data_IF_063916588163
#
_entry.id   IF_063916588163
#
_cell.length_a   1.000
_cell.length_b   1.000
_cell.length_c   1.000
_cell.angle_alpha   90.00
_cell.angle_beta   90.00
_cell.angle_gamma   90.00
#
_symmetry.space_group_name_H-M   'P 1'
#
loop_
_entity.id
_entity.type
_entity.pdbx_description
1 polymer ?
#
# COMPACT_ATOMS: atom_id res chain seq x y z
N UNK A 1 16.96 12.32 -11.47
CA UNK A 1 15.86 11.69 -10.02
C UNK A 1 15.55 12.65 -9.09
N UNK A 2 16.25 13.02 -8.63
CA UNK A 2 15.95 14.14 -7.32
C UNK A 2 14.80 15.41 -7.11
N UNK A 3 14.95 15.94 -8.64
CA UNK A 3 13.87 16.74 -8.78
C UNK A 3 12.34 16.53 -9.21
N UNK A 4 12.67 15.09 -10.01
CA UNK A 4 11.39 14.14 -9.79
C UNK A 4 10.68 14.22 -8.36
N UNK A 5 11.50 13.66 -7.68
CA UNK A 5 11.20 12.78 -6.41
C UNK A 5 10.58 14.03 -5.46
N UNK A 6 11.41 15.24 -5.22
CA UNK A 6 11.22 16.67 -4.79
C UNK A 6 9.76 17.18 -5.11
N UNK A 7 9.18 17.13 -6.79
CA UNK A 7 8.20 17.72 -7.54
C UNK A 7 6.82 16.81 -7.20
N UNK A 8 7.21 15.46 -7.03
CA UNK A 8 5.79 14.46 -6.89
C UNK A 8 5.46 14.24 -5.39
N UNK A 9 6.56 14.08 -4.32
CA UNK A 9 6.35 14.54 -3.01
C UNK A 9 5.85 15.91 -2.51
N UNK A 10 6.22 16.96 -3.03
CA UNK A 10 5.99 18.22 -2.43
C UNK A 10 4.20 19.05 -3.07
N UNK A 11 4.26 18.22 -4.18
CA UNK A 11 2.53 18.25 -4.66
C UNK A 11 1.49 17.35 -3.64
N UNK A 12 2.07 16.59 -3.10
CA UNK A 12 1.49 15.91 -2.48
C UNK A 12 0.68 16.42 -0.57
N UNK A 13 -0.33 15.94 -0.03
CA UNK A 13 -0.93 16.28 1.27
C UNK A 13 0.65 16.81 2.32
N UNK A 14 -0.07 16.60 3.03
CA UNK A 14 0.89 16.55 4.63
C UNK A 14 1.52 16.29 4.78
N UNK A 15 2.93 15.46 5.39
CA UNK A 15 3.53 14.54 5.73
C UNK A 15 3.37 13.18 5.63
N UNK A 16 3.81 12.07 4.46
CA UNK A 16 3.71 11.37 4.04
C UNK A 16 4.35 10.28 4.37
N UNK A 17 4.40 8.78 4.85
CA UNK A 17 4.74 7.99 5.12
C UNK A 17 5.88 7.39 3.84
N UNK A 18 7.41 6.63 4.11
CA UNK A 18 8.37 6.87 3.02
C UNK A 18 7.30 5.52 1.93
N UNK A 19 6.34 4.51 2.32
CA UNK A 19 6.20 3.87 1.60
C UNK A 19 5.40 4.51 0.78
N UNK A 20 3.92 6.00 0.93
CA UNK A 20 3.26 6.24 -0.01
C UNK A 20 4.26 7.49 -0.86
N UNK A 21 4.95 7.71 0.28
CA UNK A 21 5.65 7.99 -0.66
C UNK A 21 6.20 7.79 -2.27
N UNK A 22 6.84 7.10 -1.77
CA UNK A 22 7.49 6.10 -3.06
C UNK A 22 6.31 5.53 -4.33
N UNK A 23 5.12 5.28 -3.68
CA UNK A 23 3.84 4.75 -4.46
C UNK A 23 3.99 6.71 -5.26
N UNK A 24 3.31 7.36 -4.66
CA UNK A 24 3.05 8.26 -5.23
C UNK A 24 4.15 9.12 -6.93
N UNK A 25 5.42 8.55 -6.27
CA UNK A 25 6.43 9.14 -7.04
C UNK A 25 6.18 8.02 -8.60
N UNK A 26 5.56 6.64 -8.18
CA UNK A 26 5.20 5.86 -9.58
C UNK A 26 4.16 6.29 -9.76
N UNK A 27 3.14 6.78 -9.00
CA UNK A 27 1.63 7.39 -9.49
C UNK A 27 1.82 8.58 -10.47
N UNK A 28 2.89 9.60 -10.36
CA UNK A 28 3.33 10.84 -11.48
C UNK A 28 4.05 10.03 -12.63
N UNK A 29 4.83 9.18 -12.82
CA UNK A 29 5.61 9.23 -13.29
C UNK A 29 4.59 7.75 -14.47
N UNK A 30 3.74 6.91 -14.18
CA UNK A 30 2.49 6.19 -14.59
C UNK A 30 1.31 7.24 -15.37
N UNK A 31 1.65 8.69 -14.93
CA UNK A 31 0.43 8.86 -15.49
C UNK A 31 1.09 9.70 -16.61
N UNK A 32 2.28 10.04 -17.05
CA UNK A 32 2.75 10.43 -17.74
C UNK A 32 3.59 11.80 -17.80
N UNK A 33 3.65 11.64 -17.16
CA UNK A 33 4.78 13.65 -16.69
C UNK A 33 5.89 13.65 -17.61
N UNK A 34 6.58 12.36 -18.13
CA UNK A 34 7.63 12.52 -18.90
C UNK A 34 7.21 12.34 -20.53
N UNK A 35 6.10 12.00 -21.00
CA UNK A 35 5.63 11.47 -21.96
C UNK A 35 5.24 13.04 -22.63
N UNK A 36 5.67 13.13 -24.37
CA UNK A 36 5.91 14.27 -24.72
C UNK A 36 4.34 14.70 -24.77
N UNK A 37 3.66 16.21 -25.05
CA UNK A 37 2.82 16.62 -24.76
C UNK A 37 2.59 17.03 -22.62
N UNK A 38 3.07 16.46 -22.21
CA UNK A 38 2.78 16.49 -20.68
C UNK A 38 3.64 18.05 -20.33
N UNK A 39 3.33 18.18 -18.93
CA UNK A 39 3.65 19.23 -17.93
C UNK A 39 5.49 19.50 -18.12
N UNK A 40 6.44 18.14 -18.12
CA UNK A 40 7.92 17.84 -18.68
C UNK A 40 8.26 18.42 -16.73
N UNK A 41 9.66 18.32 -17.06
CA UNK A 41 10.05 18.52 -15.47
C UNK A 41 11.71 19.41 -15.81
N UNK A 42 11.33 20.61 -15.29
CA UNK A 42 11.52 22.03 -15.41
C UNK A 42 12.56 22.15 -14.42
N UNK A 43 14.71 22.38 -14.68
CA UNK A 43 15.21 23.02 -13.29
C UNK A 43 14.90 24.07 -13.00
N UNK A 44 15.00 24.01 -11.72
CA UNK A 44 15.20 25.52 -11.12
C UNK A 44 16.00 26.51 -11.08
N UNK A 45 17.46 24.91 -11.22
CA UNK A 45 19.10 25.93 -11.34
C UNK A 45 19.14 26.07 -12.48
N UNK A 46 18.35 26.20 -13.62
CA UNK A 46 18.48 26.85 -14.96
C UNK A 46 17.79 28.22 -14.92
N UNK A 47 18.67 29.26 -15.42
CA UNK A 47 18.21 30.21 -16.03
C UNK A 47 16.95 30.59 -16.98
N UNK A 48 16.94 29.95 -17.96
CA UNK A 48 16.19 29.92 -18.66
C UNK A 48 15.18 28.77 -18.47
N UNK A 49 14.16 28.22 -18.87
CA UNK A 49 13.01 26.99 -18.79
C UNK A 49 13.87 26.01 -19.71
N UNK A 50 14.42 24.98 -18.61
CA UNK A 50 15.22 24.40 -19.53
C UNK A 50 14.33 22.70 -18.88
N UNK A 51 13.60 21.98 -19.60
CA UNK A 51 13.44 20.82 -19.46
C UNK A 51 14.27 19.50 -19.38
N UNK A 52 14.60 18.98 -18.24
CA UNK A 52 15.63 17.52 -17.72
C UNK A 52 14.96 16.12 -18.36
N UNK A 53 13.86 16.45 -18.57
CA UNK A 53 13.27 15.43 -19.77
C UNK A 53 13.49 15.30 -21.17
N UNK A 54 13.99 16.39 -21.68
CA UNK A 54 14.34 16.55 -23.10
C UNK A 54 15.66 15.60 -23.29
N UNK A 55 16.78 15.57 -22.54
CA UNK A 55 17.23 14.66 -22.86
C UNK A 55 17.09 13.08 -23.10
N UNK A 56 15.60 12.57 -22.65
CA UNK A 56 15.37 11.25 -22.59
C UNK A 56 14.36 11.41 -24.32
N UNK A 57 15.36 10.29 -24.97
CA UNK A 57 14.23 9.65 -26.25
C UNK A 57 12.80 9.50 -25.70
N UNK A 58 12.19 9.37 -27.07
CA UNK A 58 10.70 9.15 -27.25
C UNK A 58 10.23 7.52 -26.33
N UNK A 59 11.66 6.46 -26.76
CA UNK A 59 11.22 4.97 -26.50
C UNK A 59 11.65 5.33 -25.33
N UNK A 60 12.65 5.62 -24.57
CA UNK A 60 12.86 6.07 -23.30
C UNK A 60 11.85 6.60 -22.14
N UNK A 61 11.29 7.56 -22.71
CA UNK A 61 10.42 8.09 -22.07
C UNK A 61 8.96 6.65 -21.61
N UNK A 62 8.56 6.37 -23.31
CA UNK A 62 7.45 5.36 -22.83
C UNK A 62 8.39 4.13 -21.98
N UNK A 63 9.43 3.70 -21.90
CA UNK A 63 9.60 2.54 -21.20
C UNK A 63 9.84 2.73 -19.53
N UNK A 64 9.75 4.17 -19.64
CA UNK A 64 9.93 4.50 -17.88
C UNK A 64 8.64 4.40 -17.61
N UNK A 65 7.39 5.24 -18.34
CA UNK A 65 6.21 5.59 -17.94
C UNK A 65 5.38 3.38 -17.89
N UNK A 66 5.68 3.11 -18.47
CA UNK A 66 5.62 1.54 -19.01
C UNK A 66 5.90 1.21 -17.67
N UNK A 67 7.21 0.78 -17.23
CA UNK A 67 7.91 0.17 -16.47
C UNK A 67 7.10 1.11 -15.03
N UNK A 68 6.76 2.50 -14.46
CA UNK A 68 6.21 2.67 -13.96
C UNK A 68 4.99 2.07 -13.58
N UNK A 69 4.15 1.57 -14.27
CA UNK A 69 2.49 1.13 -14.71
C UNK A 69 2.37 0.12 -13.67
N UNK A 70 3.48 -0.75 -14.64
CA UNK A 70 3.82 -2.17 -13.98
C UNK A 70 4.11 -2.26 -12.25
N UNK A 71 4.98 -1.28 -12.09
CA UNK A 71 5.74 -1.11 -10.62
C UNK A 71 4.48 -0.98 -9.57
N UNK A 72 3.39 0.46 -9.96
CA UNK A 72 2.20 0.38 -9.19
C UNK A 72 1.85 -0.84 -9.04
N UNK A 73 1.32 -1.75 -10.06
CA UNK A 73 0.75 -2.60 -10.28
C UNK A 73 1.41 -4.00 -8.86
N UNK A 74 2.53 -3.92 -8.72
CA UNK A 74 3.20 -4.83 -7.75
C UNK A 74 3.34 -4.11 -6.54
N UNK A 75 2.98 -2.78 -6.65
CA UNK A 75 2.98 -2.27 -5.20
C UNK A 75 1.51 -2.33 -4.74
N UNK A 76 0.13 -2.64 -5.41
CA UNK A 76 -1.27 -2.66 -5.19
C UNK A 76 -0.88 -4.02 -4.58
N UNK A 77 -0.51 -4.87 -5.54
CA UNK A 77 -0.95 -6.02 -5.60
C UNK A 77 0.05 -7.04 -4.08
N UNK A 78 0.69 -5.86 -3.01
CA UNK A 78 1.75 -6.82 -1.90
C UNK A 78 2.63 -6.84 -2.36
N UNK A 79 3.37 -6.52 -3.61
CA UNK A 79 4.88 -6.98 -4.02
C UNK A 79 5.52 -6.49 -4.35
N UNK A 80 5.81 -4.90 -3.43
CA UNK A 80 6.95 -3.90 -3.54
C UNK A 80 8.01 -4.74 -2.93
N UNK A 81 8.24 -5.55 -2.57
CA UNK A 81 9.84 -6.50 -2.46
C UNK A 81 10.32 -6.27 -3.61
N UNK A 82 9.51 -7.41 -4.45
CA UNK A 82 9.90 -7.50 -6.00
C UNK A 82 10.70 -6.35 -6.12
N UNK A 83 10.15 -4.84 -6.60
CA UNK A 83 10.43 -3.95 -6.68
C UNK A 83 11.63 -3.12 -5.98
N UNK A 84 11.95 -3.30 -4.90
CA UNK A 84 12.83 -2.99 -3.82
C UNK A 84 14.28 -3.85 -4.22
N UNK A 85 14.15 -4.96 -4.90
CA UNK A 85 15.08 -6.37 -5.00
C UNK A 85 15.88 -6.66 -3.82
N UNK A 86 14.29 -7.17 -2.96
CA UNK A 86 14.47 -8.20 -1.77
C UNK A 86 13.62 -8.70 -1.48
N UNK A 87 13.93 -9.94 -0.78
CA UNK A 87 12.69 -11.40 -0.42
C UNK A 87 12.10 -10.38 0.50
N UNK A 88 10.69 -10.73 0.63
CA UNK A 88 9.62 -10.58 1.19
C UNK A 88 9.90 -10.49 2.86
N UNK A 89 9.49 -9.70 3.41
CA UNK A 89 9.38 -9.92 4.67
C UNK A 89 8.53 -11.10 5.14
N UNK A 90 9.03 -11.64 6.30
CA UNK A 90 8.48 -12.37 7.10
C UNK A 90 6.65 -12.08 7.64
N UNK A 91 5.72 -12.90 7.94
CA UNK A 91 4.49 -12.61 8.15
C UNK A 91 4.31 -12.00 9.45
N UNK A 92 3.53 -11.01 9.67
CA UNK A 92 3.85 -10.38 10.91
C UNK A 92 2.63 -11.24 11.59
N UNK A 93 2.89 -12.06 12.79
CA UNK A 93 2.28 -12.88 13.70
C UNK A 93 1.49 -11.83 14.59
N UNK A 94 0.70 -11.09 14.38
CA UNK A 94 0.05 -10.39 15.03
C UNK A 94 -1.04 -9.64 14.26
N UNK A 95 -1.37 -9.91 13.17
CA UNK A 95 -2.34 -9.70 12.05
C UNK A 95 -3.53 -10.49 12.48
N UNK A 96 -3.06 -11.78 12.72
CA UNK A 96 -3.95 -13.03 12.64
C UNK A 96 -5.68 -12.56 13.45
N UNK A 97 -4.92 -12.27 15.13
CA UNK A 97 -5.71 -11.98 15.92
C UNK A 97 -6.43 -10.97 16.02
N UNK A 98 -6.30 -10.08 15.33
CA UNK A 98 -7.36 -8.45 14.59
C UNK A 98 -8.61 -8.88 13.89
N UNK A 99 -8.66 -10.01 12.96
CA UNK A 99 -10.10 -10.59 12.01
C UNK A 99 -10.29 -11.38 13.15
N UNK A 100 -10.01 -12.12 13.92
CA UNK A 100 -11.27 -13.09 14.58
C UNK A 100 -11.70 -12.43 15.70
N UNK A 101 -11.75 -11.41 16.28
CA UNK A 101 -12.72 -10.95 17.25
C UNK A 101 -14.00 -10.22 16.58
N UNK A 102 -13.60 -9.86 15.27
CA UNK A 102 -15.07 -9.09 14.40
C UNK A 102 -15.81 -10.27 14.47
N UNK A 103 -16.35 -11.52 14.69
CA UNK A 103 -17.29 -12.35 14.66
C UNK A 103 -18.57 -11.57 14.68
N UNK A 104 -19.05 -11.19 13.92
CA UNK A 104 -20.62 -10.90 13.46
C UNK A 104 -21.54 -10.43 14.55
N UNK A 105 -21.29 -9.24 15.01
CA UNK A 105 -23.39 -9.10 15.50
C UNK A 105 -24.02 -8.44 14.29
N UNK A 106 -24.72 -10.04 14.07
CA UNK A 106 -25.93 -10.14 13.31
C UNK A 106 -27.15 -9.67 14.25
N UNK A 107 -27.87 -8.50 13.73
CA UNK A 107 -28.75 -7.88 14.55
C UNK A 107 -30.13 -9.02 14.28
N UNK A 108 -30.76 -9.07 15.35
CA UNK A 108 -32.21 -9.78 15.67
C UNK A 108 -33.04 -9.30 16.50
N UNK A 109 -34.26 -9.02 16.44
CA UNK A 109 -35.02 -8.29 16.87
C UNK A 109 -35.79 -9.29 17.78
N UNK A 110 -36.89 -8.99 19.23
CA UNK A 110 -38.16 -9.24 19.74
C UNK A 110 -38.09 -10.43 21.01
N UNK A 111 -38.25 -9.98 21.82
CA UNK A 111 -39.19 -10.96 22.67
C UNK A 111 -39.02 -12.26 23.59
N UNK A 112 -38.96 -11.93 25.05
CA UNK A 112 -39.60 -12.71 25.59
C UNK A 112 -39.33 -14.22 26.98
N UNK A 113 -39.00 -13.48 28.43
CA UNK A 113 -39.15 -14.06 29.22
C UNK A 113 -38.73 -16.04 29.17
N UNK A 114 -37.71 -16.07 30.20
CA UNK A 114 -38.19 -17.34 31.16
C UNK A 114 -37.12 -18.21 31.41
N UNK A 115 -36.55 -18.74 32.68
CA UNK A 115 -36.28 -19.59 33.58
C UNK A 115 -35.39 -20.53 33.28
N UNK A 116 -34.47 -20.48 34.46
CA UNK A 116 -33.99 -21.03 35.38
C UNK A 116 -33.39 -22.45 34.74
N UNK A 117 -32.13 -22.72 35.67
CA UNK A 117 -31.83 -24.24 36.43
C UNK A 117 -30.68 -25.15 35.50
N UNK A 118 -30.11 -25.40 35.50
CA UNK A 118 -29.17 -26.51 36.44
C UNK A 118 -28.05 -27.33 36.82
N UNK A 119 -27.45 -27.19 37.30
CA UNK A 119 -25.74 -27.58 37.67
C UNK A 119 -26.50 -29.03 38.08
N UNK A 120 -25.76 -30.08 37.22
CA UNK A 120 -25.20 -31.43 37.37
C UNK A 120 -23.58 -31.78 37.31
N UNK A 121 -22.64 -31.85 38.05
CA UNK A 121 -21.32 -32.20 38.46
C UNK A 121 -21.20 -33.13 38.92
N UNK A 122 -21.33 -34.34 38.40
CA UNK A 122 -20.47 -35.76 38.48
C UNK A 122 -19.68 -36.07 37.26
N UNK A 123 -18.81 -37.02 37.09
CA UNK A 123 -18.06 -37.61 38.12
C UNK A 123 -16.55 -38.10 37.50
N UNK A 124 -15.77 -37.89 38.10
CA UNK A 124 -14.14 -38.41 37.71
C UNK A 124 -13.99 -39.29 38.78
N UNK A 125 -14.07 -40.54 38.96
CA UNK A 125 -13.77 -41.81 39.64
C UNK A 125 -11.94 -41.93 38.80
N UNK A 126 -10.94 -41.98 38.77
CA UNK A 126 -9.59 -42.84 38.52
C UNK A 126 -9.02 -42.22 39.40
N UNK A 127 -8.58 -43.15 40.11
CA UNK A 127 -7.72 -44.58 40.34
C UNK A 127 -6.11 -44.10 40.01
N UNK A 128 -5.36 -44.20 40.65
CA UNK A 128 -3.96 -44.14 40.85
C UNK A 128 -3.25 -44.83 41.42
N UNK A 129 -2.55 -45.95 41.37
CA UNK A 129 -2.06 -47.12 41.78
C UNK A 129 -0.79 -46.20 42.93
#
# INVERSE_FOLDING_TARGET
MELLVEKCISTGGASMAPGDSLRRVFECIASGILLPGGPGLYDPCEKEPYDVSATLTHQQREDITALAQHTLRLIAFRQIHKVLGMDPLPTPKFAAKRFINRKRRQAGNTGEEGSEKKDRKEKVMEVTQ
#
